data_IF_062965601771
#
_entry.id   IF_062965601771
#
_cell.length_a   1.000
_cell.length_b   1.000
_cell.length_c   1.000
_cell.angle_alpha   90.00
_cell.angle_beta   90.00
_cell.angle_gamma   90.00
#
_symmetry.space_group_name_H-M   'P 1'
#
loop_
_entity.id
_entity.type
_entity.pdbx_description
1 polymer ?
#
# COMPACT_ATOMS: atom_id res chain seq x y z
N UNK A 1 -25.52 29.08 -17.17
CA UNK A 1 -25.91 28.52 -15.82
C UNK A 1 -25.29 27.12 -15.73
N UNK A 2 -24.05 26.92 -15.35
CA UNK A 2 -23.77 25.42 -14.50
C UNK A 2 -24.55 25.12 -13.41
N UNK A 3 -25.47 24.19 -13.73
CA UNK A 3 -26.25 23.27 -12.81
C UNK A 3 -25.42 22.90 -11.89
N UNK A 4 -24.97 23.56 -10.53
CA UNK A 4 -24.46 22.77 -9.35
C UNK A 4 -25.36 21.61 -9.23
N UNK A 5 -25.07 20.47 -9.77
CA UNK A 5 -25.43 19.27 -8.91
C UNK A 5 -25.06 19.02 -7.71
N UNK A 6 -25.55 19.59 -6.76
CA UNK A 6 -25.66 19.67 -5.51
C UNK A 6 -25.46 17.89 -5.16
N UNK A 7 -24.12 17.58 -4.47
CA UNK A 7 -23.86 16.50 -4.02
C UNK A 7 -24.45 15.99 -2.40
N UNK A 8 -24.97 15.28 -2.56
CA UNK A 8 -25.91 14.74 -1.16
C UNK A 8 -25.73 13.57 -0.58
N UNK A 9 -24.95 12.49 -1.45
CA UNK A 9 -24.47 11.23 -0.81
C UNK A 9 -23.68 10.53 -1.84
N UNK A 10 -22.34 10.46 -0.58
CA UNK A 10 -20.89 10.07 -1.37
C UNK A 10 -21.34 8.80 -0.78
N UNK A 11 -20.38 7.36 -1.78
CA UNK A 11 -19.84 6.34 -1.51
C UNK A 11 -18.16 6.16 -0.98
N UNK A 12 -18.25 5.55 -0.32
CA UNK A 12 -17.00 5.12 0.28
C UNK A 12 -16.39 3.17 -0.03
N UNK A 13 -15.48 3.19 -0.25
CA UNK A 13 -15.08 1.35 -0.52
C UNK A 13 -13.56 1.42 -0.32
N UNK A 14 -13.38 0.06 0.01
CA UNK A 14 -12.06 -0.68 -0.02
C UNK A 14 -11.58 -1.18 -0.85
N UNK A 15 -10.39 -0.92 -1.72
CA UNK A 15 -10.19 -2.17 -3.16
C UNK A 15 -8.82 -2.47 -2.87
N UNK A 16 -8.11 -3.70 -3.38
CA UNK A 16 -7.15 -3.96 -3.57
C UNK A 16 -6.77 -4.90 -2.46
N UNK A 17 -5.82 -4.75 -2.30
CA UNK A 17 -5.06 -5.73 -0.46
C UNK A 17 -5.13 -4.42 0.77
N UNK A 18 -5.67 -5.45 1.58
CA UNK A 18 -5.61 -4.38 3.07
C UNK A 18 -4.36 -3.90 3.25
N UNK A 19 -4.37 -2.62 3.90
CA UNK A 19 -3.44 -1.79 4.70
C UNK A 19 -3.88 -1.27 5.53
N UNK A 20 -3.19 -1.43 6.73
CA UNK A 20 -2.93 -0.63 7.88
C UNK A 20 -3.29 0.70 7.71
N UNK A 21 -4.12 1.41 8.43
CA UNK A 21 -4.53 2.94 8.37
C UNK A 21 -5.83 2.85 7.06
N UNK A 22 -6.21 1.88 6.61
CA UNK A 22 -7.89 1.90 6.01
C UNK A 22 -8.98 2.58 6.39
N UNK A 23 -8.85 2.00 7.86
CA UNK A 23 -10.36 2.15 8.79
C UNK A 23 -9.77 4.21 9.27
N UNK A 24 -8.75 4.29 9.22
CA UNK A 24 -9.10 5.86 9.71
C UNK A 24 -9.57 6.65 8.36
N UNK A 25 -8.78 6.12 7.43
CA UNK A 25 -9.21 6.99 6.15
C UNK A 25 -10.41 6.57 5.78
N UNK A 26 -11.21 5.55 5.98
CA UNK A 26 -12.51 5.77 6.11
C UNK A 26 -13.26 6.17 6.70
N UNK A 27 -13.35 6.21 8.35
CA UNK A 27 -13.22 7.09 9.39
C UNK A 27 -13.57 8.23 9.10
N UNK A 28 -12.32 9.01 8.11
CA UNK A 28 -12.26 10.75 8.15
C UNK A 28 -13.20 10.43 6.85
N UNK A 29 -13.22 9.83 6.08
CA UNK A 29 -13.99 10.47 5.03
C UNK A 29 -15.51 10.45 5.81
N UNK A 30 -16.19 9.25 6.73
CA UNK A 30 -17.40 9.06 7.45
C UNK A 30 -17.63 10.66 7.56
N UNK A 31 -16.90 10.80 8.55
CA UNK A 31 -17.02 11.86 9.66
C UNK A 31 -17.10 13.13 9.02
N UNK A 32 -16.53 13.38 8.33
CA UNK A 32 -15.92 14.56 7.22
C UNK A 32 -17.31 14.50 6.41
N UNK A 33 -17.86 14.05 5.88
CA UNK A 33 -19.08 14.04 4.84
C UNK A 33 -19.95 14.45 6.04
N UNK A 34 -20.44 13.38 6.71
CA UNK A 34 -21.51 13.45 7.81
C UNK A 34 -21.47 15.08 8.59
N UNK A 35 -20.34 15.36 8.74
CA UNK A 35 -20.14 17.02 9.67
C UNK A 35 -20.64 18.05 8.55
N UNK A 36 -20.36 17.64 6.57
CA UNK A 36 -20.94 18.74 6.13
C UNK A 36 -22.18 18.61 5.85
N UNK A 37 -22.95 17.45 6.21
CA UNK A 37 -24.86 17.23 5.51
C UNK A 37 -24.42 16.91 4.65
N UNK A 38 -23.55 15.73 4.01
CA UNK A 38 -23.70 14.60 3.22
C UNK A 38 -24.03 13.58 3.85
N UNK A 39 -25.08 12.62 2.70
CA UNK A 39 -25.63 10.99 3.29
C UNK A 39 -24.15 9.53 3.13
N UNK A 40 -23.55 8.83 3.72
CA UNK A 40 -22.69 8.23 3.43
C UNK A 40 -22.90 6.96 3.16
N UNK A 41 -22.57 6.14 2.50
CA UNK A 41 -23.17 4.72 1.68
C UNK A 41 -21.22 3.75 1.93
N UNK A 42 -21.67 3.31 2.98
CA UNK A 42 -19.91 2.29 2.79
C UNK A 42 -20.39 1.02 1.56
N UNK A 43 -19.45 0.67 0.91
CA UNK A 43 -19.79 0.07 0.32
C UNK A 43 -18.59 -1.56 0.59
N UNK A 44 -19.11 -2.78 1.00
CA UNK A 44 -18.11 -3.98 1.23
C UNK A 44 -17.93 -4.47 -0.20
N UNK A 45 -16.54 -5.18 0.60
CA UNK A 45 -15.96 -6.42 -0.45
C UNK A 45 -15.69 -5.07 -1.64
N UNK A 46 -15.28 -4.03 -1.96
CA UNK A 46 -14.90 -3.56 -2.58
C UNK A 46 -15.47 -2.92 -3.93
N UNK A 47 -15.02 -3.06 -5.45
CA UNK A 47 -16.27 -3.58 -6.66
C UNK A 47 -17.07 -4.24 -6.62
N UNK A 48 -16.04 -5.72 -5.72
CA UNK A 48 -17.21 -7.37 -6.21
C UNK A 48 -18.14 -6.50 -5.64
N UNK A 49 -18.20 -6.22 -4.17
CA UNK A 49 -19.88 -5.94 -3.38
C UNK A 49 -20.75 -4.90 -4.08
N UNK A 50 -19.73 -3.98 -4.52
CA UNK A 50 -20.91 -2.89 -5.45
C UNK A 50 -21.50 -3.84 -6.36
N UNK A 51 -20.92 -4.37 -7.22
CA UNK A 51 -21.57 -5.37 -8.16
C UNK A 51 -22.44 -6.35 -7.88
N UNK A 52 -22.77 -6.51 -6.62
CA UNK A 52 -23.74 -7.15 -5.12
C UNK A 52 -24.34 -6.62 -4.76
N UNK A 53 -25.00 -5.25 -4.79
CA UNK A 53 -25.16 -4.45 -4.35
C UNK A 53 -24.92 -4.46 -3.02
N UNK A 54 -24.22 -4.69 -2.16
CA UNK A 54 -23.57 -4.70 -0.51
C UNK A 54 -23.29 -3.58 0.20
N UNK A 55 -24.34 -2.72 -0.46
CA UNK A 55 -24.37 -0.80 0.60
C UNK A 55 -24.92 -1.07 1.60
N UNK A 56 -24.06 -0.14 2.82
CA UNK A 56 -24.83 -0.22 3.93
C UNK A 56 -25.02 1.51 4.20
N UNK A 57 -25.77 2.00 4.68
CA UNK A 57 -25.57 3.58 5.31
C UNK A 57 -24.55 3.32 6.54
N UNK A 58 -23.89 4.34 6.52
CA UNK A 58 -22.78 4.91 7.27
C UNK A 58 -23.19 6.08 8.59
N UNK A 59 -23.04 5.46 9.99
CA UNK A 59 -23.08 6.97 10.85
C UNK A 59 -21.82 7.05 11.37
N UNK A 60 -21.33 7.63 12.28
CA UNK A 60 -20.66 8.03 13.31
C UNK A 60 -20.20 7.25 13.85
N UNK A 61 -21.35 6.29 14.49
CA UNK A 61 -20.80 5.18 15.32
C UNK A 61 -20.35 3.55 14.81
N UNK A 62 -20.51 3.42 13.35
CA UNK A 62 -20.01 2.81 12.69
C UNK A 62 -18.41 2.47 12.52
N UNK A 63 -18.06 4.20 12.47
CA UNK A 63 -16.67 4.33 12.14
C UNK A 63 -16.17 4.63 13.86
N UNK A 64 -16.86 4.28 15.57
CA UNK A 64 -15.98 4.60 16.08
C UNK A 64 -15.29 3.68 16.37
N UNK A 65 -14.35 4.27 16.85
CA UNK A 65 -13.29 3.03 17.76
C UNK A 65 -12.42 2.01 16.61
N UNK A 66 -12.66 2.92 15.60
CA UNK A 66 -11.65 2.04 14.09
C UNK A 66 -10.25 2.15 13.90
N UNK A 67 -10.10 3.51 14.04
CA UNK A 67 -8.89 4.31 13.83
C UNK A 67 -7.32 3.66 14.19
N UNK A 68 -7.29 2.90 15.49
CA UNK A 68 -6.71 1.85 15.62
C UNK A 68 -6.90 0.47 14.80
N UNK A 69 -7.86 -0.14 14.42
CA UNK A 69 -8.02 -1.34 13.96
C UNK A 69 -6.75 -1.10 12.82
N UNK A 70 -6.03 -2.49 12.51
CA UNK A 70 -5.63 -3.39 11.49
C UNK A 70 -6.77 -3.58 10.10
N UNK A 71 -6.84 -3.75 9.28
CA UNK A 71 -7.21 -4.28 7.97
C UNK A 71 -8.55 -3.07 7.99
N UNK A 72 -9.84 -3.77 7.08
CA UNK A 72 -10.59 -2.81 6.75
C UNK A 72 -12.18 -3.12 6.87
N UNK A 73 -12.64 -2.18 7.55
CA UNK A 73 -14.41 -2.45 8.05
C UNK A 73 -14.89 -3.05 6.97
N UNK A 74 -14.85 -2.39 5.91
CA UNK A 74 -15.78 -2.64 5.04
C UNK A 74 -15.39 -3.60 3.48
N UNK A 75 -14.34 -4.81 4.56
CA UNK A 75 -13.66 -5.76 3.64
C UNK A 75 -13.16 -5.09 2.83
N UNK A 76 -12.36 -6.16 1.95
CA UNK A 76 -11.88 -5.86 0.31
C UNK A 76 -11.87 -7.27 -0.37
N UNK A 77 -12.15 -7.18 -2.18
CA UNK A 77 -12.29 -8.74 -2.65
C UNK A 77 -11.58 -8.19 -4.03
N UNK A 78 -10.74 -8.59 -4.68
CA UNK A 78 -11.12 -9.00 -6.11
C UNK A 78 -11.81 -8.80 -6.96
N UNK A 79 -11.92 -8.42 -8.18
CA UNK A 79 -13.34 -8.43 -8.98
C UNK A 79 -12.71 -8.26 -10.42
N UNK A 80 -12.96 -9.69 -11.35
CA UNK A 80 -12.95 -10.01 -12.60
C UNK A 80 -13.15 -9.20 -13.41
N UNK A 81 -15.05 -9.20 -13.10
CA UNK A 81 -16.41 -9.08 -13.15
C UNK A 81 -15.99 -6.85 -13.57
N UNK A 82 -15.40 -6.44 -12.69
CA UNK A 82 -14.97 -5.06 -13.06
C UNK A 82 -14.36 -4.48 -13.79
N UNK A 83 -13.68 -5.50 -14.29
CA UNK A 83 -12.13 -5.05 -15.93
C UNK A 83 -13.17 -5.54 -17.29
N UNK A 84 -14.42 -5.34 -17.17
CA UNK A 84 -15.13 -5.98 -18.27
C UNK A 84 -16.19 -4.41 -18.67
N UNK A 85 -16.37 -4.35 -19.50
CA UNK A 85 -17.29 -3.11 -19.70
C UNK A 85 -18.18 -2.87 -19.21
N UNK A 86 -19.23 -4.35 -19.39
CA UNK A 86 -20.27 -5.04 -18.54
C UNK A 86 -20.41 -4.60 -17.70
N UNK A 87 -19.48 -5.06 -16.71
CA UNK A 87 -19.23 -4.83 -15.22
C UNK A 87 -19.19 -3.47 -14.71
N UNK A 88 -18.41 -2.46 -15.28
CA UNK A 88 -18.52 -0.98 -15.06
C UNK A 88 -19.48 -0.40 -15.94
N UNK A 89 -20.60 -0.65 -16.35
CA UNK A 89 -21.85 -0.16 -16.74
C UNK A 89 -22.68 -0.42 -15.59
N UNK A 90 -22.65 -1.54 -15.04
CA UNK A 90 -23.21 -1.93 -14.36
C UNK A 90 -23.40 -1.07 -12.42
N UNK A 91 -21.91 -1.63 -11.81
CA UNK A 91 -21.19 -0.86 -10.86
C UNK A 91 -22.17 0.40 -11.48
N UNK A 92 -21.59 1.26 -12.32
CA UNK A 92 -21.95 2.50 -11.84
C UNK A 92 -23.46 2.95 -12.25
N UNK A 93 -24.27 1.72 -12.74
CA UNK A 93 -25.79 1.86 -12.69
C UNK A 93 -26.27 1.71 -11.34
N UNK A 94 -25.85 0.81 -10.61
CA UNK A 94 -25.81 0.66 -9.31
C UNK A 94 -25.89 1.79 -8.13
N UNK A 95 -24.52 2.47 -8.44
CA UNK A 95 -24.55 4.06 -7.78
C UNK A 95 -25.18 4.84 -8.06
N UNK A 96 -25.84 4.95 -9.47
CA UNK A 96 -26.87 5.94 -9.66
C UNK A 96 -28.15 5.63 -9.34
N UNK A 97 -28.56 4.11 -8.92
CA UNK A 97 -29.69 3.47 -8.32
C UNK A 97 -29.93 3.64 -6.58
N UNK A 98 -28.51 3.81 -6.04
CA UNK A 98 -28.47 4.09 -4.99
C UNK A 98 -28.14 5.86 -4.28
N UNK A 99 -28.15 6.50 -5.49
CA UNK A 99 -27.90 7.94 -5.33
C UNK A 99 -26.77 8.43 -5.08
N UNK A 100 -25.89 7.56 -5.04
CA UNK A 100 -24.55 7.93 -4.94
C UNK A 100 -23.93 8.84 -6.08
N UNK A 101 -23.72 10.31 -5.84
CA UNK A 101 -22.84 11.04 -6.94
C UNK A 101 -21.38 11.15 -6.58
N UNK A 102 -21.07 10.73 -5.62
CA UNK A 102 -19.10 10.60 -5.41
C UNK A 102 -18.80 9.51 -5.46
N UNK A 103 -17.86 8.54 -5.70
CA UNK A 103 -17.17 7.92 -5.32
C UNK A 103 -15.75 7.90 -4.19
N UNK A 104 -15.67 7.67 -3.22
CA UNK A 104 -14.47 7.63 -2.30
C UNK A 104 -13.91 6.24 -2.76
N UNK A 105 -12.49 6.46 -3.30
CA UNK A 105 -11.87 4.44 -3.42
C UNK A 105 -10.71 4.79 -2.64
N UNK A 106 -10.24 4.04 -1.58
CA UNK A 106 -9.05 3.66 -1.27
C UNK A 106 -8.16 2.41 -1.52
N UNK A 107 -7.32 2.68 -2.20
CA UNK A 107 -6.60 1.64 -2.69
C UNK A 107 -5.53 2.05 -3.26
N UNK A 108 -4.78 1.09 -4.14
CA UNK A 108 -3.57 1.41 -5.46
C UNK A 108 -3.73 1.49 -6.69
N UNK A 109 -3.02 1.76 -7.41
CA UNK A 109 -3.17 1.90 -8.86
C UNK A 109 -4.02 1.12 -9.75
N UNK A 110 -4.27 -0.25 -9.48
CA UNK A 110 -5.41 -1.12 -9.90
C UNK A 110 -6.92 -0.27 -9.43
N UNK A 111 -6.75 -0.03 -8.14
CA UNK A 111 -8.59 0.71 -7.56
C UNK A 111 -8.40 1.65 -8.54
N UNK A 112 -7.41 2.90 -8.66
CA UNK A 112 -7.90 3.73 -9.12
C UNK A 112 -7.89 3.70 -10.86
N UNK A 113 -7.79 2.85 -11.64
CA UNK A 113 -8.02 2.30 -12.71
C UNK A 113 -9.28 1.64 -13.13
N UNK A 114 -9.55 1.54 -11.59
CA UNK A 114 -11.22 1.09 -11.35
C UNK A 114 -12.15 1.99 -11.09
N UNK A 115 -11.61 3.33 -10.86
CA UNK A 115 -12.73 4.28 -10.07
C UNK A 115 -12.59 5.15 -11.76
N UNK A 116 -11.44 5.49 -12.08
CA UNK A 116 -11.27 6.17 -13.92
C UNK A 116 -11.84 5.63 -14.65
N UNK A 117 -12.51 4.42 -14.92
CA UNK A 117 -13.56 3.31 -15.42
C UNK A 117 -15.05 4.17 -15.25
N UNK A 118 -15.13 4.05 -13.57
CA UNK A 118 -16.78 4.84 -13.32
C UNK A 118 -16.59 6.12 -13.50
N UNK A 119 -15.53 6.92 -13.76
CA UNK A 119 -15.83 8.48 -14.25
C UNK A 119 -16.22 8.48 -15.73
N UNK A 120 -15.91 7.32 -16.42
CA UNK A 120 -15.90 7.34 -18.20
C UNK A 120 -17.73 7.48 -18.21
N UNK A 121 -18.16 6.87 -16.52
CA UNK A 121 -19.63 6.85 -17.33
C UNK A 121 -20.57 7.98 -16.10
N UNK A 122 -19.59 8.69 -15.74
CA UNK A 122 -20.46 10.18 -15.22
C UNK A 122 -20.21 9.91 -13.93
N UNK A 123 -19.65 9.09 -13.16
CA UNK A 123 -19.42 9.04 -11.71
C UNK A 123 -18.45 9.98 -11.38
N UNK A 124 -18.44 10.90 -10.17
CA UNK A 124 -17.53 11.67 -9.69
C UNK A 124 -17.15 10.26 -8.85
N UNK A 125 -15.19 10.54 -8.88
CA UNK A 125 -14.56 9.63 -8.22
C UNK A 125 -13.11 10.28 -7.48
N UNK A 126 -13.07 9.81 -6.28
CA UNK A 126 -11.64 10.50 -5.53
C UNK A 126 -11.01 9.14 -5.09
N UNK A 127 -9.62 8.81 -5.68
CA UNK A 127 -8.93 7.86 -5.16
C UNK A 127 -7.91 8.87 -3.58
N UNK A 128 -7.84 7.67 -2.67
CA UNK A 128 -7.08 7.65 -2.07
C UNK A 128 -6.10 6.67 -1.50
N UNK A 129 -4.73 6.64 -1.72
CA UNK A 129 -3.63 6.12 -1.91
C UNK A 129 -3.56 4.97 -0.48
N UNK A 130 -3.67 4.03 -0.67
CA UNK A 130 -4.11 2.92 0.51
C UNK A 130 -3.45 1.67 0.02
N UNK A 131 -2.30 1.44 0.49
CA UNK A 131 -0.69 0.00 0.03
C UNK A 131 0.32 0.38 0.69
N UNK A 132 1.13 -0.82 0.89
CA UNK A 132 1.88 -1.23 1.94
C UNK A 132 3.17 -0.72 0.44
N UNK A 133 2.88 -0.88 -0.64
CA UNK A 133 4.10 -1.33 -1.62
C UNK A 133 4.83 0.25 -1.51
N UNK A 134 4.02 1.30 -1.34
CA UNK A 134 4.74 2.84 -1.64
C UNK A 134 5.30 3.12 -3.53
N UNK A 135 4.36 2.26 -3.99
CA UNK A 135 4.55 2.37 -5.54
C UNK A 135 3.66 3.56 -6.35
N UNK A 136 2.88 4.17 -6.21
CA UNK A 136 2.50 5.04 -6.48
C UNK A 136 2.42 5.93 -6.69
N UNK A 137 2.99 6.81 -7.90
CA UNK A 137 3.75 7.87 -7.88
C UNK A 137 3.29 9.25 -8.17
N UNK A 138 2.19 9.64 -7.99
CA UNK A 138 1.31 10.87 -7.65
C UNK A 138 1.75 10.97 -5.95
N UNK A 139 2.23 10.26 -5.54
CA UNK A 139 2.53 10.88 -4.11
C UNK A 139 3.72 10.26 -3.10
N UNK A 140 4.97 11.11 -2.07
CA UNK A 140 5.29 10.39 -1.48
C UNK A 140 5.23 9.31 -0.21
N UNK A 141 3.47 9.45 -0.15
CA UNK A 141 3.16 8.39 0.89
C UNK A 141 1.85 7.91 0.70
N UNK A 142 2.09 5.94 1.26
CA UNK A 142 0.73 5.43 0.86
C UNK A 142 0.21 4.86 2.01
N UNK A 143 -1.16 5.39 2.46
CA UNK A 143 -1.07 4.69 3.63
C UNK A 143 -1.18 3.21 4.08
N UNK A 144 -0.55 2.71 5.34
CA UNK A 144 -0.07 1.62 5.41
C UNK A 144 1.31 1.09 5.41
N UNK A 145 2.02 1.72 5.15
CA UNK A 145 4.15 1.49 3.86
C UNK A 145 4.56 1.73 5.39
N UNK A 146 4.18 2.89 6.61
CA UNK A 146 5.47 2.96 7.93
C UNK A 146 4.29 1.77 8.58
N UNK A 147 3.50 1.27 8.84
CA UNK A 147 3.35 -0.06 9.96
C UNK A 147 3.76 -1.16 9.14
N UNK A 148 4.04 -1.47 7.69
CA UNK A 148 4.87 -2.31 7.16
C UNK A 148 6.30 -2.94 7.49
N UNK A 149 6.77 -1.30 6.87
CA UNK A 149 7.82 -1.44 7.26
C UNK A 149 8.28 -1.22 8.75
N UNK A 150 7.81 -0.44 9.73
CA UNK A 150 7.80 -1.28 11.25
C UNK A 150 7.49 -2.78 11.08
N UNK A 151 6.44 -3.22 11.18
CA UNK A 151 6.31 -4.75 11.54
C UNK A 151 7.22 -5.80 10.93
N UNK A 152 7.80 -5.47 9.78
CA UNK A 152 8.99 -6.33 8.81
C UNK A 152 10.36 -6.00 10.06
N UNK A 153 10.93 -4.66 10.35
CA UNK A 153 11.57 -4.28 11.12
C UNK A 153 11.66 -5.01 12.38
N UNK A 154 10.43 -5.01 13.15
CA UNK A 154 10.37 -5.49 14.52
C UNK A 154 10.90 -7.30 14.01
N UNK A 155 10.68 -7.68 13.37
CA UNK A 155 10.67 -9.06 13.02
C UNK A 155 12.07 -9.64 12.47
N UNK A 156 13.06 -8.71 11.64
CA UNK A 156 14.13 -8.12 11.54
C UNK A 156 15.10 -8.58 12.62
N UNK A 157 14.46 -7.68 13.72
CA UNK A 157 15.67 -7.49 15.03
C UNK A 157 15.61 -8.65 15.81
N UNK A 158 14.57 -9.44 15.57
CA UNK A 158 14.43 -10.96 16.19
C UNK A 158 14.92 -12.26 15.53
N UNK A 159 14.91 -11.41 14.50
CA UNK A 159 15.73 -12.94 13.06
C UNK A 159 17.55 -12.63 13.37
N UNK A 160 17.81 -11.25 13.53
CA UNK A 160 18.56 -10.65 13.99
C UNK A 160 19.90 -11.34 15.17
N UNK A 161 18.69 -11.42 15.99
CA UNK A 161 19.16 -12.01 17.26
C UNK A 161 19.92 -13.45 17.71
N UNK A 162 19.04 -14.06 16.86
CA UNK A 162 19.19 -15.70 16.43
C UNK A 162 19.95 -15.86 15.52
N UNK A 163 19.84 -15.26 14.39
CA UNK A 163 21.22 -15.24 13.45
C UNK A 163 22.77 -14.83 13.92
N UNK A 164 22.92 -14.17 14.74
CA UNK A 164 23.66 -13.57 15.61
C UNK A 164 24.57 -14.77 16.68
N UNK A 165 23.15 -14.99 17.75
CA UNK A 165 23.72 -16.47 18.44
C UNK A 165 24.34 -17.33 17.45
N UNK A 166 23.83 -18.20 16.16
CA UNK A 166 24.12 -19.11 15.80
C UNK A 166 24.98 -19.11 14.31
N UNK A 167 25.83 -17.96 14.64
CA UNK A 167 26.68 -17.49 13.22
C UNK A 167 26.34 -17.39 11.98
N UNK A 168 24.58 -17.48 11.49
CA UNK A 168 24.07 -17.97 10.46
C UNK A 168 23.60 -16.02 9.62
N UNK A 169 23.74 -16.76 8.20
CA UNK A 169 22.76 -15.96 7.20
C UNK A 169 21.69 -16.50 7.20
N UNK A 170 20.64 -14.73 7.35
CA UNK A 170 19.55 -14.85 7.18
C UNK A 170 18.48 -14.51 5.75
N UNK A 171 18.06 -15.05 4.83
CA UNK A 171 17.28 -14.01 4.06
C UNK A 171 15.84 -13.79 4.52
N UNK A 172 15.26 -12.44 4.79
CA UNK A 172 14.08 -12.37 5.05
C UNK A 172 13.55 -11.81 3.53
N UNK A 173 12.67 -12.27 3.29
CA UNK A 173 11.82 -11.65 2.16
C UNK A 173 10.45 -10.61 2.69
N UNK A 174 10.63 -9.99 2.12
CA UNK A 174 9.32 -8.43 2.67
C UNK A 174 8.23 -8.47 1.14
N UNK A 175 7.63 -8.12 1.74
CA UNK A 175 6.37 -7.56 0.70
C UNK A 175 6.79 -5.79 -0.01
N UNK A 176 6.15 -6.12 -0.88
CA UNK A 176 6.08 -4.83 -1.98
C UNK A 176 6.36 -4.77 -3.43
N UNK A 177 5.34 -6.33 -4.02
CA UNK A 177 5.24 -6.97 -5.32
C UNK A 177 6.12 -6.30 -6.36
N UNK A 178 6.27 -5.77 -7.23
CA UNK A 178 7.39 -5.42 -7.95
C UNK A 178 8.14 -4.06 -8.33
N UNK A 179 8.04 -3.59 -6.25
CA UNK A 179 8.43 -2.06 -5.76
C UNK A 179 9.44 -2.53 -4.78
N UNK A 180 10.55 -2.44 -4.69
CA UNK A 180 11.71 -2.24 -3.58
C UNK A 180 11.55 -1.61 -2.65
N UNK A 181 11.02 -0.29 -2.43
CA UNK A 181 10.49 0.62 -1.15
C UNK A 181 10.56 -0.28 -0.14
N UNK A 182 9.67 -1.15 0.15
CA UNK A 182 9.79 -1.75 1.63
C UNK A 182 10.97 -2.34 2.15
N UNK A 183 11.46 -3.28 1.23
CA UNK A 183 12.85 -3.96 1.04
C UNK A 183 13.90 -3.03 1.32
N UNK A 184 13.98 -1.45 0.75
CA UNK A 184 15.62 -0.70 0.46
C UNK A 184 15.18 0.27 2.00
N UNK A 185 14.10 0.24 2.65
CA UNK A 185 14.03 1.46 3.90
C UNK A 185 13.84 -0.11 5.26
N UNK A 186 13.71 -0.98 4.99
CA UNK A 186 13.70 -2.09 5.70
C UNK A 186 14.97 -2.53 6.09
N UNK A 187 15.92 -2.96 4.69
CA UNK A 187 17.16 -3.25 4.91
C UNK A 187 18.44 -2.37 5.50
N UNK A 188 17.73 -0.51 5.22
CA UNK A 188 18.69 0.76 5.59
C UNK A 188 18.50 0.91 6.89
N UNK A 189 16.93 0.51 7.65
CA UNK A 189 16.83 0.58 8.59
C UNK A 189 17.67 -0.52 10.08
N UNK A 190 17.55 -1.52 9.26
CA UNK A 190 18.06 -2.88 10.32
C UNK A 190 19.75 -2.88 9.48
N UNK A 191 20.26 -2.09 9.35
CA UNK A 191 21.77 -2.17 8.48
C UNK A 191 22.12 -3.48 8.11
N UNK A 192 21.05 -4.05 7.34
CA UNK A 192 21.42 -5.30 6.60
C UNK A 192 22.91 -4.84 5.37
N UNK A 193 22.91 -6.46 5.25
CA UNK A 193 24.76 -6.48 4.58
C UNK A 193 23.92 -6.67 2.99
N UNK A 194 23.28 -6.86 2.64
CA UNK A 194 22.86 -6.84 1.56
C UNK A 194 20.96 -6.69 1.55
N UNK A 195 20.75 -5.90 0.43
CA UNK A 195 19.26 -5.16 0.13
C UNK A 195 18.72 -5.60 -1.34
N UNK A 196 18.45 -6.56 -2.07
CA UNK A 196 18.12 -6.78 -3.06
C UNK A 196 16.66 -6.29 -3.54
N UNK A 197 16.63 -5.85 -4.69
CA UNK A 197 15.42 -4.82 -5.06
C UNK A 197 15.48 -4.83 -6.71
N UNK A 198 13.74 -5.07 -6.98
CA UNK A 198 13.67 -5.96 -8.21
C UNK A 198 14.16 -4.60 -9.37
N UNK A 199 14.09 -3.26 -8.67
CA UNK A 199 14.73 -2.17 -9.92
C UNK A 199 15.83 -2.88 -9.95
N UNK A 200 16.83 -3.64 -9.31
CA UNK A 200 18.25 -3.24 -9.43
C UNK A 200 18.23 -4.68 -10.91
N UNK A 201 18.24 -4.77 -11.76
CA UNK A 201 18.17 -5.90 -12.86
C UNK A 201 19.00 -6.59 -12.82
N UNK A 202 19.33 -7.51 -12.33
CA UNK A 202 20.23 -8.49 -12.09
C UNK A 202 21.30 -8.08 -11.05
N UNK A 203 20.72 -8.41 -9.93
CA UNK A 203 22.20 -8.50 -8.85
C UNK A 203 22.55 -9.95 -9.27
N UNK A 204 24.30 -9.58 -8.67
CA UNK A 204 25.21 -10.27 -9.23
C UNK A 204 25.15 -11.80 -7.92
N UNK A 205 24.35 -12.56 -7.89
CA UNK A 205 24.51 -13.10 -6.69
C UNK A 205 25.72 -13.92 -6.30
N UNK A 206 26.72 -14.34 -7.48
CA UNK A 206 27.92 -14.92 -7.59
C UNK A 206 28.85 -13.89 -7.16
N UNK A 207 29.16 -12.60 -6.99
CA UNK A 207 29.43 -11.71 -6.15
C UNK A 207 29.20 -11.37 -4.99
N UNK A 208 27.73 -11.52 -4.39
CA UNK A 208 27.52 -11.66 -3.60
C UNK A 208 28.26 -12.74 -2.68
N UNK A 209 28.29 -14.05 -2.88
CA UNK A 209 28.54 -14.99 -2.25
C UNK A 209 29.99 -14.99 -2.28
N UNK A 210 31.03 -14.33 -3.15
CA UNK A 210 32.46 -14.18 -3.30
C UNK A 210 32.31 -13.56 -1.83
N UNK A 211 31.89 -12.45 -1.42
CA UNK A 211 31.84 -11.30 -0.96
C UNK A 211 31.67 -11.43 0.39
N UNK A 212 30.47 -12.72 0.89
CA UNK A 212 29.91 -13.35 1.90
C UNK A 212 31.43 -14.30 2.78
N UNK A 213 32.08 -14.84 1.35
CA UNK A 213 33.49 -15.79 1.91
C UNK A 213 34.59 -14.54 2.13
N UNK A 214 34.68 -13.42 1.91
CA UNK A 214 35.74 -12.88 1.89
C UNK A 214 35.78 -12.39 3.28
N UNK A 215 34.13 -11.98 3.61
CA UNK A 215 33.96 -11.13 4.89
C UNK A 215 33.98 -12.01 5.86
N UNK A 216 33.92 -13.16 5.70
CA UNK A 216 33.75 -14.62 6.54
C UNK A 216 35.39 -14.84 7.10
N UNK A 217 36.74 -14.72 5.87
CA UNK A 217 37.59 -15.23 6.33
C UNK A 217 38.09 -13.89 7.13
N UNK A 218 37.83 -12.67 7.00
CA UNK A 218 37.94 -11.66 7.50
C UNK A 218 37.06 -11.19 9.18
N UNK A 219 36.26 -12.96 9.21
CA UNK A 219 36.08 -12.85 11.11
C UNK A 219 34.58 -12.22 11.05
N UNK A 220 33.72 -11.87 10.22
CA UNK A 220 32.25 -12.12 10.10
C UNK A 220 31.86 -13.22 10.16
N UNK A 221 30.69 -13.36 11.10
CA UNK A 221 30.01 -14.62 11.49
C UNK A 221 28.70 -14.67 11.07
N UNK A 222 27.85 -13.49 11.04
CA UNK A 222 26.52 -13.63 10.54
C UNK A 222 26.22 -12.62 9.54
N UNK A 223 24.88 -12.32 8.96
CA UNK A 223 24.30 -11.98 8.21
C UNK A 223 22.73 -11.65 7.70
N UNK A 224 22.48 -10.62 7.52
CA UNK A 224 21.46 -10.24 6.81
C UNK A 224 20.90 -9.62 5.72
N UNK A 225 20.28 -10.55 5.29
CA UNK A 225 20.15 -10.41 2.95
C UNK A 225 18.73 -9.94 3.50
N UNK A 226 17.90 -8.64 3.03
CA UNK A 226 16.98 -8.27 2.59
C UNK A 226 16.03 -8.71 1.53
N UNK A 227 15.52 -9.26 0.86
CA UNK A 227 15.09 -9.71 -0.34
C UNK A 227 13.36 -9.04 -0.10
N UNK A 228 13.36 -8.91 -1.30
CA UNK A 228 12.06 -7.55 -1.87
C UNK A 228 11.53 -8.91 -2.28
N UNK A 229 10.33 -9.07 -2.54
CA UNK A 229 9.70 -10.35 -3.15
C UNK A 229 9.31 -10.31 -4.25
N UNK A 230 9.45 -9.59 -5.18
CA UNK A 230 9.83 -9.44 -6.65
C UNK A 230 10.72 -9.50 -6.88
N UNK A 231 11.86 -9.61 -6.70
CA UNK A 231 12.92 -10.45 -7.17
C UNK A 231 12.88 -12.45 -6.65
N UNK A 232 12.32 -12.44 -5.91
CA UNK A 232 11.87 -13.46 -5.65
C UNK A 232 13.23 -14.67 -5.03
N UNK A 233 12.93 -15.75 -4.98
CA UNK A 233 13.50 -17.00 -5.00
C UNK A 233 14.41 -17.48 -3.74
N UNK A 234 14.00 -16.76 -2.54
CA UNK A 234 14.33 -16.69 -1.39
C UNK A 234 14.93 -17.92 -0.80
N UNK A 235 13.86 -19.42 -0.90
CA UNK A 235 14.39 -20.46 0.28
C UNK A 235 15.73 -21.33 -1.01
N UNK A 236 15.42 -21.21 -2.79
CA UNK A 236 16.74 -21.65 -2.81
C UNK A 236 17.70 -20.26 -3.19
N UNK A 237 18.01 -19.57 -3.08
CA UNK A 237 18.87 -18.60 -2.62
C UNK A 237 19.81 -18.67 -1.41
N UNK A 238 18.36 -19.28 -0.28
CA UNK A 238 19.32 -19.44 1.04
C UNK A 238 20.45 -20.64 0.61
N UNK A 239 19.86 -22.09 0.03
CA UNK A 239 20.28 -23.23 0.24
C UNK A 239 21.57 -22.94 -0.97
N UNK A 240 21.54 -22.02 -2.02
CA UNK A 240 23.07 -21.77 -2.88
C UNK A 240 23.99 -21.06 -2.23
N UNK A 241 23.31 -20.70 -1.22
CA UNK A 241 24.59 -19.31 -0.99
C UNK A 241 25.21 -20.38 0.68
N UNK A 242 24.19 -21.77 1.41
CA UNK A 242 24.18 -22.35 2.18
C UNK A 242 25.95 -23.15 1.56
N UNK A 243 25.19 -23.78 0.27
CA UNK A 243 26.44 -24.88 -0.36
C UNK A 243 27.74 -24.06 -1.20
N UNK A 244 27.52 -22.88 -1.28
CA UNK A 244 28.97 -22.02 -1.43
C UNK A 244 29.57 -21.72 -0.38
N UNK A 245 29.22 -21.36 0.56
CA UNK A 245 29.51 -20.26 1.71
C UNK A 245 30.44 -21.15 2.37
N UNK A 246 29.37 -22.30 2.93
CA UNK A 246 29.34 -23.36 4.36
C UNK A 246 28.96 -22.57 5.34
N UNK A 247 28.01 -21.63 5.23
CA UNK A 247 27.53 -20.52 6.25
C UNK A 247 25.86 -21.47 6.26
N UNK A 248 25.21 -21.56 7.72
CA UNK A 248 24.01 -21.80 7.55
C UNK A 248 23.52 -21.06 7.34
N UNK A 249 22.15 -20.50 5.95
CA UNK A 249 21.40 -19.98 5.58
C UNK A 249 19.92 -20.35 5.48
N UNK A 250 19.20 -19.47 6.23
CA UNK A 250 17.68 -19.71 6.58
C UNK A 250 16.50 -18.53 5.64
N UNK A 251 15.87 -19.00 4.93
CA UNK A 251 15.18 -17.96 4.40
C UNK A 251 13.83 -17.79 5.21
N UNK A 252 13.34 -16.55 5.69
CA UNK A 252 12.16 -15.89 6.08
C UNK A 252 11.02 -15.32 5.23
N UNK A 253 10.26 -15.86 4.93
CA UNK A 253 8.64 -15.17 4.24
C UNK A 253 8.23 -14.51 4.78
N UNK A 254 8.16 -12.82 5.07
CA UNK A 254 7.27 -12.29 6.16
C UNK A 254 5.65 -12.40 5.77
N UNK A 255 5.53 -12.28 4.41
CA UNK A 255 4.15 -12.40 3.46
C UNK A 255 3.43 -11.06 4.41
N UNK A 256 2.01 -11.92 4.35
CA UNK A 256 0.45 -11.00 4.85
C UNK A 256 1.24 -10.35 6.65
N UNK A 257 2.01 -11.36 7.30
CA UNK A 257 2.24 -10.63 8.85
C UNK A 257 2.51 -8.74 8.26
N UNK A 258 3.00 -8.39 7.38
CA UNK A 258 3.17 -7.34 6.75
C UNK A 258 1.91 -6.26 6.69
N UNK A 259 1.02 -6.59 6.58
CA UNK A 259 -0.66 -6.41 6.21
C UNK A 259 -1.63 -5.69 7.03
N UNK A 260 -0.79 -7.16 8.44
CA UNK A 260 -1.58 -6.60 9.80
C UNK A 260 -1.23 -5.24 10.99
N UNK A 261 -2.13 -5.92 11.44
CA UNK A 261 -1.46 -4.49 12.91
C UNK A 261 -1.87 -3.70 13.34
N UNK A 262 -1.80 -3.04 14.41
CA UNK A 262 -2.51 -1.76 14.50
C UNK A 262 -1.49 -0.39 14.15
N UNK A 263 -2.19 0.34 12.97
CA UNK A 263 -1.94 1.53 12.26
C UNK A 263 -1.10 2.25 13.20
N UNK A 264 0.26 2.65 12.62
CA UNK A 264 1.38 3.74 13.21
C UNK A 264 0.57 5.27 13.50
N UNK A 265 1.11 5.71 14.32
CA UNK A 265 0.83 7.10 14.62
C UNK A 265 0.59 7.83 12.95
N UNK A 266 1.71 7.78 12.28
CA UNK A 266 1.87 8.07 10.47
C UNK A 266 0.88 7.74 10.05
N UNK A 267 0.74 6.45 9.86
CA UNK A 267 -0.42 6.01 9.21
C UNK A 267 -1.55 6.20 9.44
N UNK A 268 -2.07 6.67 10.46
CA UNK A 268 -3.61 7.28 11.02
C UNK A 268 -3.20 8.61 11.00
N UNK A 269 -2.43 9.45 11.07
CA UNK A 269 -2.29 10.91 10.91
C UNK A 269 -2.44 11.47 9.24
N UNK A 270 -1.81 9.99 8.64
CA UNK A 270 -1.78 10.62 6.84
C UNK A 270 -3.32 10.32 6.45
N UNK A 271 -3.47 9.23 6.74
CA UNK A 271 -5.10 8.42 6.28
C UNK A 271 -6.28 9.36 6.56
N UNK A 272 -6.37 9.84 7.95
CA UNK A 272 -7.17 10.71 8.43
C UNK A 272 -7.20 12.06 7.82
N UNK A 273 -6.42 12.76 7.25
CA UNK A 273 -5.94 14.16 6.27
C UNK A 273 -6.42 13.67 5.17
N UNK A 274 -5.92 12.51 4.69
CA UNK A 274 -6.71 12.31 3.14
C UNK A 274 -7.62 11.87 2.76
N UNK A 275 -8.89 11.21 4.05
CA UNK A 275 -9.32 11.13 3.57
C UNK A 275 -10.21 12.30 4.06
N UNK A 276 -10.38 13.43 4.92
CA UNK A 276 -10.85 14.40 4.73
C UNK A 276 -10.81 15.45 3.65
N UNK A 277 -9.46 15.58 3.31
CA UNK A 277 -9.05 15.85 1.52
C UNK A 277 -9.86 15.82 0.55
N UNK A 278 -10.02 13.92 0.74
CA UNK A 278 -11.08 13.63 -0.32
C UNK A 278 -12.27 14.41 -0.34
N UNK A 279 -13.22 14.16 1.27
CA UNK A 279 -14.82 15.02 1.10
C UNK A 279 -14.53 16.88 0.72
N UNK A 280 -13.19 17.07 1.19
CA UNK A 280 -13.24 18.62 0.74
C UNK A 280 -12.90 18.97 -0.67
N UNK A 281 -12.61 17.73 -1.73
CA UNK A 281 -12.52 17.96 -2.97
C UNK A 281 -13.36 17.38 -3.49
N UNK A 282 -14.74 16.94 -3.32
CA UNK A 282 -15.95 16.41 -3.66
C UNK A 282 -17.08 17.55 -3.42
N UNK A 283 -16.71 18.22 -2.13
CA UNK A 283 -17.58 19.42 -1.79
C UNK A 283 -17.22 21.15 -2.43
N UNK A 284 -15.38 21.31 -3.04
CA UNK A 284 -14.89 21.89 -4.22
C UNK A 284 -15.88 21.82 -5.17
N UNK A 285 -16.41 20.49 -5.91
CA UNK A 285 -16.86 20.31 -7.31
C UNK A 285 -15.77 20.11 -8.40
N UNK A 286 -14.61 19.35 -7.17
CA UNK A 286 -13.68 18.70 -8.01
C UNK A 286 -14.05 16.99 -8.34
N UNK A 287 -13.64 16.81 -9.61
CA UNK A 287 -13.94 15.32 -9.92
C UNK A 287 -12.82 14.56 -10.49
N UNK A 288 -12.47 13.17 -10.31
CA UNK A 288 -11.46 12.78 -11.01
C UNK A 288 -10.28 12.92 -10.89
N UNK A 289 -10.04 12.81 -9.48
CA UNK A 289 -9.15 13.27 -8.45
C UNK A 289 -8.32 12.09 -7.70
N UNK A 290 -7.13 11.79 -7.53
CA UNK A 290 -5.89 11.10 -6.82
C UNK A 290 -5.65 12.13 -5.52
N UNK A 291 -6.00 12.01 -4.21
CA UNK A 291 -5.51 13.00 -3.19
C UNK A 291 -3.72 12.20 -3.04
N UNK A 292 -3.07 12.80 -2.76
CA UNK A 292 -1.93 13.00 -2.36
C UNK A 292 -0.90 13.15 -1.30
N UNK A 293 0.78 12.82 -1.35
CA UNK A 293 1.17 14.01 -0.37
C UNK A 293 2.45 14.36 -1.14
N UNK A 294 2.99 15.55 -1.21
CA UNK A 294 4.12 15.85 -1.60
C UNK A 294 4.98 16.80 -0.99
N UNK A 295 5.91 16.99 -0.92
CA UNK A 295 6.62 18.38 -0.06
C UNK A 295 6.11 18.90 0.67
N UNK A 296 5.32 18.09 1.94
CA UNK A 296 4.75 18.64 3.33
C UNK A 296 3.64 18.87 3.15
N UNK A 297 3.19 19.07 1.59
CA UNK A 297 1.62 19.05 1.38
C UNK A 297 0.72 18.08 0.71
N UNK A 298 -0.67 18.25 1.38
CA UNK A 298 -1.42 17.58 0.87
C UNK A 298 -2.05 18.17 -0.41
N UNK A 299 -2.05 17.30 -1.29
CA UNK A 299 -2.35 17.88 -2.78
C UNK A 299 -3.69 16.94 -3.62
N UNK A 300 -3.67 17.20 -5.03
CA UNK A 300 -4.89 15.97 -5.84
C UNK A 300 -4.08 16.19 -7.09
N UNK A 301 -4.44 15.27 -7.94
CA UNK A 301 -4.21 15.27 -8.90
C UNK A 301 -4.99 14.51 -9.80
N UNK A 302 -5.28 14.54 -11.43
CA UNK A 302 -5.96 13.65 -12.34
C UNK A 302 -5.70 12.73 -12.56
N UNK A 303 -6.59 11.64 -12.17
CA UNK A 303 -6.30 10.44 -11.92
C UNK A 303 -5.90 9.58 -13.39
N UNK A 304 -5.93 10.04 -14.60
CA UNK A 304 -5.41 9.96 -15.58
C UNK A 304 -3.91 10.18 -15.50
N UNK A 305 -3.90 11.19 -14.79
CA UNK A 305 -2.22 11.71 -15.23
C UNK A 305 -1.93 10.81 -14.04
N UNK A 306 -1.90 10.90 -12.85
CA UNK A 306 -1.91 10.19 -11.83
C UNK A 306 -1.70 8.13 -12.37
N UNK A 307 -2.50 8.12 -13.00
CA UNK A 307 -2.09 6.70 -13.04
C UNK A 307 -0.96 6.26 -14.50
N UNK A 308 -0.40 7.53 -15.33
CA UNK A 308 0.60 7.79 -16.35
C UNK A 308 1.97 7.91 -15.44
N UNK A 309 2.20 8.14 -14.22
CA UNK A 309 3.20 8.88 -13.91
C UNK A 309 4.21 7.42 -13.49
N UNK A 310 5.43 7.62 -13.39
CA UNK A 310 6.16 6.56 -13.02
C UNK A 310 6.93 6.89 -11.92
N UNK A 311 7.28 6.32 -11.03
CA UNK A 311 8.61 6.39 -9.62
C UNK A 311 8.97 5.64 -9.59
N UNK A 312 10.37 6.27 -9.15
CA UNK A 312 11.59 5.48 -8.80
C UNK A 312 11.88 6.09 -7.70
N UNK A 313 12.86 4.68 -7.64
CA UNK A 313 14.32 4.83 -6.00
C UNK A 313 14.93 5.73 -6.73
N UNK A 314 15.32 6.89 -5.52
CA UNK A 314 16.28 7.80 -5.62
C UNK A 314 17.74 7.26 -6.25
N UNK A 315 18.35 7.42 -6.73
CA UNK A 315 20.07 6.96 -6.51
C UNK A 315 20.67 7.11 -5.27
N UNK A 316 20.19 7.97 -4.63
CA UNK A 316 21.69 8.48 -3.38
C UNK A 316 20.89 7.62 -2.53
N UNK A 317 19.85 6.95 -2.48
CA UNK A 317 19.02 5.55 -1.42
C UNK A 317 19.75 4.42 -1.87
N UNK A 318 19.69 3.90 -2.61
CA UNK A 318 20.37 2.73 -3.73
C UNK A 318 21.63 2.79 -2.92
N UNK A 319 22.53 4.26 -3.03
CA UNK A 319 23.96 4.26 -3.08
C UNK A 319 24.40 4.47 -1.54
N UNK A 320 23.80 5.17 -0.98
CA UNK A 320 23.38 4.97 0.85
C UNK A 320 23.49 3.35 1.53
N UNK A 321 22.32 2.48 0.73
CA UNK A 321 22.19 1.51 1.15
C UNK A 321 23.05 0.49 0.68
N UNK A 322 24.06 0.69 0.04
CA UNK A 322 25.42 -0.06 -0.71
C UNK A 322 26.59 0.47 0.36
N UNK A 323 26.26 1.53 1.33
CA UNK A 323 27.39 1.80 1.90
C UNK A 323 27.44 1.53 3.54
N UNK A 324 25.84 1.47 4.31
CA UNK A 324 25.55 1.07 5.34
C UNK A 324 24.88 -0.28 5.85
#
# INVERSE_FOLDING_TARGET
MTDHYEINTIGVLTSGGDAPGMNAAIRAVVRTALANGLTVRGIRRGYHGLLREEIIEMSGRDVADTIQRGGTILQTARSQQMRTPEGQLKAASILKKYGIQALVVIGGDGSFAGAQKLSDYGINVIGIPGTIDLDIACTEYTIGFDTAANTAMEAIDKIRDTSTSHERCSIVEVMGRDAGYLALWCGIANGAEYILLPEQHGYDEQAMINDIIEKRKRGKKHYIIINAEGVGDSINMAKRIEEATGVETRATILGHLQRGGSPTVKDRVYASIMGAKAVELILEGKTNRVVGYQDGHYIDFDINDALKMNKEIPEYQLDIAKIL
#
